data_IF_239034054145
#
_entry.id   IF_239034054145
#
_cell.length_a   1.000
_cell.length_b   1.000
_cell.length_c   1.000
_cell.angle_alpha   90.00
_cell.angle_beta   90.00
_cell.angle_gamma   90.00
#
_symmetry.space_group_name_H-M   'P 1'
#
loop_
_entity.id
_entity.type
_entity.pdbx_description
1 polymer ?
#
# COMPACT_ATOMS: atom_id res chain seq x y z
N UNK A 1 -16.20 -31.58 22.24
CA UNK A 1 -16.56 -30.60 21.09
C UNK A 1 -16.82 -31.29 19.49
N UNK A 2 -17.80 -31.60 18.91
CA UNK A 2 -17.68 -32.45 17.75
C UNK A 2 -17.32 -31.61 16.20
N UNK A 3 -16.19 -31.97 16.14
CA UNK A 3 -15.06 -30.73 15.29
C UNK A 3 -16.03 -31.28 13.42
N UNK A 4 -16.66 -32.53 13.18
CA UNK A 4 -17.18 -32.40 12.33
C UNK A 4 -18.48 -31.90 12.29
N UNK A 5 -19.22 -32.09 12.90
CA UNK A 5 -20.28 -30.32 12.94
C UNK A 5 -20.16 -29.28 12.47
N UNK A 6 -18.83 -28.61 13.56
CA UNK A 6 -18.77 -27.19 13.40
C UNK A 6 -18.14 -27.46 11.14
N UNK A 7 -17.07 -28.13 11.22
CA UNK A 7 -16.77 -28.27 9.90
C UNK A 7 -18.04 -28.63 8.95
N UNK A 8 -19.35 -28.98 8.95
CA UNK A 8 -20.13 -29.04 8.41
C UNK A 8 -20.89 -27.71 8.36
N UNK A 9 -21.30 -27.21 9.37
CA UNK A 9 -21.65 -26.13 9.65
C UNK A 9 -21.02 -24.73 8.74
N UNK A 10 -19.67 -24.93 9.01
CA UNK A 10 -18.73 -23.34 8.35
C UNK A 10 -19.15 -23.51 6.40
N UNK A 11 -18.77 -25.09 6.62
CA UNK A 11 -19.02 -25.13 4.93
C UNK A 11 -20.55 -25.05 4.57
N UNK A 12 -21.34 -25.57 4.95
CA UNK A 12 -22.76 -25.17 4.57
C UNK A 12 -22.92 -23.35 4.64
N UNK A 13 -22.36 -22.79 5.26
CA UNK A 13 -22.38 -21.32 5.84
C UNK A 13 -22.04 -20.53 4.11
N UNK A 14 -20.69 -21.35 3.70
CA UNK A 14 -19.55 -20.17 2.50
C UNK A 14 -20.67 -20.90 1.40
N UNK A 15 -20.99 -22.52 1.43
CA UNK A 15 -21.63 -22.71 -0.06
C UNK A 15 -23.56 -22.06 -0.22
N UNK A 16 -24.13 -21.99 0.94
CA UNK A 16 -25.32 -21.45 0.98
C UNK A 16 -25.39 -20.23 0.55
N UNK A 17 -26.19 -20.09 -0.47
CA UNK A 17 -26.71 -18.48 -1.14
C UNK A 17 -26.60 -18.24 -2.53
N UNK A 18 -26.98 -17.08 -2.75
CA UNK A 18 -26.54 -16.63 -4.35
C UNK A 18 -25.31 -16.52 -4.38
N UNK A 19 -24.71 -16.77 -5.85
CA UNK A 19 -23.11 -16.84 -5.99
C UNK A 19 -22.89 -15.78 -5.91
N UNK A 20 -23.09 -14.15 -5.77
CA UNK A 20 -22.95 -12.97 -4.91
C UNK A 20 -22.55 -13.50 -3.64
N UNK A 21 -23.51 -13.79 -2.95
CA UNK A 21 -23.28 -13.81 -1.26
C UNK A 21 -22.23 -14.65 -0.99
N UNK A 22 -22.11 -15.21 -1.91
CA UNK A 22 -20.94 -17.10 -1.68
C UNK A 22 -19.75 -15.87 -1.77
N UNK A 23 -19.27 -15.60 -2.81
CA UNK A 23 -18.27 -14.91 -3.42
C UNK A 23 -18.03 -13.61 -2.20
N UNK A 24 -19.07 -12.70 -1.99
CA UNK A 24 -18.61 -11.80 -0.72
C UNK A 24 -18.04 -12.41 0.43
N UNK A 25 -18.86 -13.93 0.94
CA UNK A 25 -18.42 -14.24 2.24
C UNK A 25 -16.94 -15.24 2.26
N UNK A 26 -17.16 -16.04 1.04
CA UNK A 26 -15.26 -16.10 0.77
C UNK A 26 -14.40 -15.07 1.05
N UNK A 27 -14.07 -13.87 -0.08
CA UNK A 27 -13.85 -12.47 0.48
C UNK A 27 -13.47 -12.54 1.90
N UNK A 28 -14.31 -11.78 2.38
CA UNK A 28 -14.82 -11.61 3.76
C UNK A 28 -13.10 -12.48 4.80
N UNK A 29 -14.13 -14.06 4.29
CA UNK A 29 -12.88 -14.53 5.24
C UNK A 29 -11.49 -14.79 4.59
N UNK A 30 -11.34 -14.91 3.45
CA UNK A 30 -10.03 -14.84 2.99
C UNK A 30 -8.81 -13.47 3.74
N UNK A 31 -9.69 -12.37 3.34
CA UNK A 31 -9.14 -10.99 3.70
C UNK A 31 -9.20 -11.05 5.36
N UNK A 32 -9.92 -11.66 6.32
CA UNK A 32 -10.10 -11.71 7.96
C UNK A 32 -8.37 -12.56 8.01
N UNK A 33 -8.12 -13.58 7.07
CA UNK A 33 -7.47 -15.06 7.74
C UNK A 33 -5.51 -13.53 7.54
N UNK A 34 -6.20 -13.00 6.01
CA UNK A 34 -4.80 -12.56 5.77
C UNK A 34 -4.33 -11.29 6.41
N UNK A 35 -5.38 -10.54 7.44
CA UNK A 35 -5.40 -9.87 8.27
C UNK A 35 -4.72 -10.10 10.06
N UNK A 36 -5.18 -11.72 10.09
CA UNK A 36 -4.50 -11.98 11.04
C UNK A 36 -2.87 -12.56 11.50
N UNK A 37 -2.90 -12.96 9.47
CA UNK A 37 -1.38 -13.27 9.14
C UNK A 37 -0.63 -12.07 9.78
N UNK A 38 -1.31 -10.55 8.72
CA UNK A 38 -0.03 -9.53 8.93
C UNK A 38 0.10 -9.02 10.13
N UNK A 39 -1.00 -9.22 11.31
CA UNK A 39 -1.10 -8.84 12.64
C UNK A 39 0.35 -9.50 13.06
N UNK A 40 0.11 -10.77 13.29
CA UNK A 40 1.41 -11.68 13.46
C UNK A 40 2.82 -11.72 13.32
N UNK A 41 2.77 -10.79 11.48
CA UNK A 41 4.01 -11.05 10.71
C UNK A 41 4.55 -9.48 12.05
N UNK A 42 3.06 -8.54 12.04
CA UNK A 42 3.69 -6.88 12.52
C UNK A 42 4.56 -7.36 13.80
N UNK A 43 3.88 -8.15 15.09
CA UNK A 43 4.19 -8.18 16.16
C UNK A 43 5.61 -8.69 15.88
N UNK A 44 6.06 -10.17 15.03
CA UNK A 44 7.35 -10.44 14.89
C UNK A 44 8.61 -9.66 14.34
N UNK A 45 8.36 -8.85 13.83
CA UNK A 45 8.81 -8.34 13.12
C UNK A 45 9.72 -7.01 13.85
N UNK A 46 9.12 -6.35 14.73
CA UNK A 46 9.53 -5.17 15.70
C UNK A 46 10.58 -6.39 16.48
N UNK A 47 10.64 -7.38 17.45
CA UNK A 47 11.35 -7.83 17.81
C UNK A 47 13.28 -7.95 17.15
N UNK A 48 12.70 -8.49 15.73
CA UNK A 48 13.42 -9.62 15.24
C UNK A 48 14.31 -7.88 14.54
N UNK A 49 13.86 -7.13 14.30
CA UNK A 49 14.68 -5.73 13.85
C UNK A 49 15.18 -4.66 14.71
N UNK A 50 14.51 -4.95 15.67
CA UNK A 50 15.33 -4.48 17.37
C UNK A 50 16.92 -5.69 17.16
N UNK A 51 16.72 -6.47 17.18
CA UNK A 51 17.91 -7.54 17.37
C UNK A 51 18.75 -7.04 15.98
N UNK A 52 18.57 -6.80 15.09
CA UNK A 52 19.57 -6.62 14.05
C UNK A 52 19.91 -4.91 13.99
N UNK A 53 19.35 -4.33 14.29
CA UNK A 53 19.91 -2.88 14.56
C UNK A 53 19.98 -2.21 15.34
N UNK A 54 19.66 -2.90 16.63
CA UNK A 54 19.62 -1.99 17.72
C UNK A 54 18.35 -1.20 18.06
N UNK A 55 18.31 -0.52 19.17
CA UNK A 55 16.70 0.02 20.08
C UNK A 55 17.36 1.37 19.57
N UNK A 56 18.31 2.34 19.41
CA UNK A 56 18.64 3.29 18.96
C UNK A 56 18.17 3.41 17.36
N UNK A 57 18.77 2.80 16.55
CA UNK A 57 18.94 2.99 15.54
C UNK A 57 17.36 2.32 15.22
N UNK A 58 16.35 1.76 15.80
CA UNK A 58 15.37 0.99 15.25
C UNK A 58 14.44 2.50 16.05
N UNK A 59 14.41 3.08 16.80
CA UNK A 59 13.76 4.63 17.27
C UNK A 59 13.90 5.23 15.60
N UNK A 60 15.01 5.71 15.16
CA UNK A 60 15.69 6.37 14.46
C UNK A 60 15.00 5.81 13.06
N UNK A 61 14.51 4.41 12.71
CA UNK A 61 14.03 4.17 11.36
C UNK A 61 12.42 4.46 12.14
N UNK A 62 11.88 4.42 13.24
CA UNK A 62 10.64 4.56 13.31
C UNK A 62 9.86 6.09 13.23
N UNK A 63 10.96 6.64 13.23
CA UNK A 63 10.60 8.45 13.30
C UNK A 63 10.93 8.61 11.84
N UNK A 64 11.39 7.99 11.37
CA UNK A 64 11.73 8.34 9.57
C UNK A 64 10.43 7.64 8.72
N UNK A 65 10.22 6.40 9.11
CA UNK A 65 9.17 5.63 8.64
C UNK A 65 7.87 6.77 8.75
N UNK A 66 7.77 7.22 9.85
CA UNK A 66 6.45 7.68 10.33
C UNK A 66 6.70 9.10 9.62
N UNK A 67 7.00 10.27 9.50
CA UNK A 67 7.44 11.07 8.66
C UNK A 67 6.73 10.77 7.26
N UNK A 68 7.71 9.86 6.83
CA UNK A 68 7.04 9.47 5.31
C UNK A 68 5.83 8.91 5.47
N UNK A 69 5.04 8.12 6.26
CA UNK A 69 3.74 7.74 6.43
C UNK A 69 2.82 8.58 6.67
N UNK A 70 3.41 10.29 6.78
CA UNK A 70 2.37 10.97 6.51
C UNK A 70 1.97 11.55 5.00
N UNK A 71 2.57 11.38 4.46
CA UNK A 71 2.60 11.58 2.59
C UNK A 71 1.13 10.72 2.20
N UNK A 72 0.96 9.84 3.49
CA UNK A 72 0.09 8.68 2.74
C UNK A 72 -1.62 9.22 2.57
N UNK A 73 -1.48 10.32 3.60
CA UNK A 73 -2.71 11.33 3.64
C UNK A 73 -3.02 11.91 2.45
N UNK A 74 -1.87 12.17 1.68
CA UNK A 74 -2.28 13.24 0.35
C UNK A 74 -3.21 11.98 -0.97
N UNK A 75 -2.33 10.82 -0.72
CA UNK A 75 -3.47 9.58 -1.48
C UNK A 75 -4.91 9.81 -1.35
N UNK A 76 -5.29 9.57 -0.34
CA UNK A 76 -6.83 9.41 0.64
C UNK A 76 -7.62 9.54 -0.21
N UNK A 77 -7.59 10.95 -0.90
CA UNK A 77 -9.15 11.57 -1.92
C UNK A 77 -8.88 11.30 -3.25
N UNK A 78 -7.75 10.87 -4.00
CA UNK A 78 -7.63 10.12 -5.12
C UNK A 78 -8.38 8.38 -5.32
N UNK A 79 -7.32 7.61 -4.22
CA UNK A 79 -7.71 5.91 -4.02
C UNK A 79 -9.35 5.52 -4.06
N UNK A 80 -9.89 6.76 -3.08
CA UNK A 80 -11.83 6.38 -2.88
C UNK A 80 -12.46 7.37 -3.90
N UNK A 81 -12.15 8.57 -4.92
CA UNK A 81 -12.44 8.72 -6.38
C UNK A 81 -12.31 7.70 -7.07
N UNK A 82 -10.85 7.15 -7.55
CA UNK A 82 -10.83 6.18 -8.49
C UNK A 82 -11.79 4.73 -7.93
N UNK A 83 -11.84 4.69 -7.13
CA UNK A 83 -12.83 3.28 -6.96
C UNK A 83 -13.81 3.43 -6.89
N UNK A 84 -14.69 4.35 -6.92
CA UNK A 84 -15.94 4.62 -7.19
C UNK A 84 -16.12 5.01 -8.43
N UNK A 85 -15.61 5.77 -9.19
CA UNK A 85 -15.73 6.22 -10.81
C UNK A 85 -15.45 4.49 -11.39
N UNK A 86 -14.56 3.79 -10.90
CA UNK A 86 -13.58 2.71 -11.45
C UNK A 86 -15.18 1.49 -11.50
N UNK A 87 -15.45 1.65 -10.22
CA UNK A 87 -16.71 0.49 -10.19
C UNK A 87 -17.87 0.94 -10.88
N UNK A 88 -18.35 2.25 -10.98
CA UNK A 88 -19.57 2.50 -11.87
C UNK A 88 -18.95 2.82 -13.16
N UNK A 89 -18.04 2.40 -13.92
CA UNK A 89 -17.76 2.55 -15.50
C UNK A 89 -17.45 0.90 -15.51
N UNK A 90 -17.32 -0.03 -14.71
CA UNK A 90 -17.39 -1.02 -15.25
C UNK A 90 -19.25 -1.90 -14.73
N UNK A 91 -19.78 -1.43 -13.66
CA UNK A 91 -21.41 -1.74 -13.58
C UNK A 91 -22.07 -1.60 -15.07
N UNK A 92 -21.10 -0.50 -15.35
CA UNK A 92 -22.42 0.26 -16.88
C UNK A 92 -21.38 -0.74 -18.30
N UNK A 93 -20.56 -1.76 -17.88
CA UNK A 93 -20.00 -2.39 -19.08
C UNK A 93 -19.00 -1.51 -20.07
N UNK A 94 -18.57 0.00 -19.90
CA UNK A 94 -18.16 0.77 -20.16
C UNK A 94 -16.65 0.94 -20.11
N UNK A 95 -15.93 0.11 -21.07
CA UNK A 95 -14.54 -0.73 -20.56
C UNK A 95 -13.65 0.34 -20.86
N UNK A 96 -13.70 1.21 -21.97
CA UNK A 96 -13.38 2.73 -22.58
C UNK A 96 -13.27 3.56 -21.33
N UNK A 97 -14.12 3.96 -20.80
CA UNK A 97 -14.40 5.04 -19.38
C UNK A 97 -13.64 3.83 -18.27
N UNK A 98 -13.62 3.06 -18.32
CA UNK A 98 -12.61 2.01 -17.02
C UNK A 98 -11.19 2.37 -17.11
N UNK A 99 -10.78 2.21 -18.51
CA UNK A 99 -8.99 2.49 -18.65
C UNK A 99 -9.35 3.57 -18.92
N UNK A 100 -9.91 4.95 -19.07
CA UNK A 100 -9.87 6.45 -18.84
C UNK A 100 -9.57 6.75 -17.84
N UNK A 101 -10.32 6.05 -16.84
CA UNK A 101 -9.90 6.42 -15.69
C UNK A 101 -8.58 6.00 -14.59
N UNK A 102 -8.36 4.59 -14.97
CA UNK A 102 -6.92 3.64 -14.90
C UNK A 102 -5.83 4.63 -15.20
N UNK A 103 -5.49 5.08 -16.59
CA UNK A 103 -4.71 5.62 -17.16
C UNK A 103 -4.46 7.10 -16.64
N UNK A 104 -5.72 7.84 -16.38
CA UNK A 104 -5.58 9.59 -15.76
C UNK A 104 -5.12 9.29 -14.44
N UNK A 105 -5.39 8.02 -13.67
CA UNK A 105 -5.13 7.58 -12.28
C UNK A 105 -3.38 7.77 -12.22
N UNK A 106 -3.21 6.80 -12.66
CA UNK A 106 -1.83 6.85 -13.07
C UNK A 106 -0.87 7.75 -13.56
N UNK A 107 -1.74 8.64 -14.40
CA UNK A 107 -0.39 9.12 -15.06
C UNK A 107 -0.63 10.74 -13.70
N UNK A 108 -1.99 10.66 -13.57
CA UNK A 108 -1.77 12.25 -12.35
C UNK A 108 -1.48 12.03 -10.86
N UNK A 109 -0.94 10.73 -10.36
CA UNK A 109 -0.36 9.88 -9.23
C UNK A 109 0.92 9.86 -9.65
N UNK A 110 1.56 9.90 -10.75
CA UNK A 110 2.90 9.40 -11.48
C UNK A 110 3.42 11.35 -11.26
N UNK A 111 3.02 11.78 -12.01
CA UNK A 111 3.68 13.56 -11.88
C UNK A 111 3.46 14.00 -10.34
N UNK A 112 2.16 13.79 -9.33
CA UNK A 112 1.98 14.12 -8.02
C UNK A 112 3.10 13.46 -7.36
N UNK A 113 3.38 12.42 -6.89
CA UNK A 113 4.47 11.49 -6.31
C UNK A 113 5.91 11.79 -7.04
N UNK A 114 5.94 12.00 -8.11
CA UNK A 114 7.24 12.44 -8.64
C UNK A 114 8.00 14.02 -8.54
N UNK A 115 7.29 14.54 -8.29
CA UNK A 115 7.18 16.43 -7.96
C UNK A 115 7.31 16.34 -6.23
N UNK A 116 6.08 15.45 -5.57
CA UNK A 116 6.70 15.20 -4.09
C UNK A 116 8.24 14.77 -3.93
N UNK A 117 8.22 13.67 -4.20
CA UNK A 117 10.02 13.10 -4.17
C UNK A 117 11.06 13.83 -4.36
N UNK A 118 10.83 14.66 -5.81
CA UNK A 118 11.64 15.62 -5.72
C UNK A 118 12.00 16.42 -5.42
N UNK A 119 11.14 17.11 -4.71
CA UNK A 119 10.95 17.80 -3.19
C UNK A 119 11.86 17.46 -1.92
N UNK A 120 11.07 16.44 -1.59
CA UNK A 120 11.77 15.55 -0.66
C UNK A 120 13.09 15.40 -0.23
N UNK A 121 13.48 14.59 -1.75
CA UNK A 121 15.32 14.50 -2.03
C UNK A 121 15.90 16.12 -1.69
N UNK A 122 15.54 17.41 -2.54
CA UNK A 122 16.17 18.43 -2.67
C UNK A 122 16.45 18.69 -0.94
N UNK A 123 14.72 18.77 0.00
CA UNK A 123 14.84 19.02 1.28
C UNK A 123 16.11 17.85 1.82
N UNK A 124 15.94 16.88 1.61
CA UNK A 124 17.13 15.82 2.34
C UNK A 124 18.41 16.02 2.27
N UNK A 125 18.62 16.59 0.86
CA UNK A 125 20.17 17.03 0.87
C UNK A 125 20.41 18.13 1.76
N UNK A 126 20.01 19.58 2.14
CA UNK A 126 20.18 20.27 2.91
C UNK A 126 19.94 19.72 4.44
N UNK A 127 18.99 18.97 4.40
CA UNK A 127 18.81 19.01 6.19
C UNK A 127 19.72 18.54 6.87
N UNK A 128 20.03 18.56 8.06
CA UNK A 128 21.42 17.91 9.17
C UNK A 128 20.09 17.13 10.04
N UNK A 129 20.40 15.75 9.25
CA UNK A 129 19.05 14.82 10.39
C UNK A 129 19.39 14.53 11.43
N UNK A 130 20.81 14.75 12.08
CA UNK A 130 21.54 14.79 13.03
C UNK A 130 20.91 15.54 14.44
N UNK A 131 21.29 17.26 13.57
CA UNK A 131 20.42 18.12 14.35
C UNK A 131 18.37 18.12 14.17
N UNK A 132 17.75 17.29 13.55
CA UNK A 132 16.49 17.23 13.86
C UNK A 132 16.29 16.52 14.14
N UNK A 133 17.01 14.87 14.72
CA UNK A 133 16.27 13.84 15.11
C UNK A 133 17.29 13.46 16.79
N UNK A 134 18.31 15.44 16.94
CA UNK A 134 19.02 15.04 18.42
C UNK A 134 20.10 13.67 18.06
N UNK A 135 20.64 13.00 17.61
CA UNK A 135 21.73 12.00 16.80
C UNK A 135 22.97 12.23 17.19
N UNK A 136 23.76 11.61 16.92
CA UNK A 136 24.80 11.66 16.87
C UNK A 136 25.60 12.12 15.65
N UNK A 137 25.96 13.02 15.02
CA UNK A 137 26.67 13.38 13.64
C UNK A 137 27.05 12.34 12.27
N UNK A 138 27.78 11.30 13.40
CA UNK A 138 28.12 10.25 12.49
C UNK A 138 27.08 9.75 11.87
N UNK A 139 25.93 9.47 12.03
CA UNK A 139 24.67 8.58 11.45
C UNK A 139 23.91 9.87 10.45
N UNK A 140 24.57 11.25 10.04
CA UNK A 140 24.05 11.90 9.02
C UNK A 140 24.18 11.51 7.72
N UNK A 141 25.23 11.35 7.14
CA UNK A 141 25.45 10.24 5.89
C UNK A 141 24.46 8.99 5.46
N UNK A 142 24.36 8.21 6.29
CA UNK A 142 23.46 7.12 6.42
C UNK A 142 22.06 7.32 6.00
N UNK A 143 21.51 8.25 6.80
CA UNK A 143 20.32 9.06 7.46
C UNK A 143 19.34 9.56 6.10
N UNK A 144 20.25 10.46 5.29
CA UNK A 144 20.14 10.91 4.10
C UNK A 144 19.80 9.79 3.00
N UNK A 145 20.57 8.74 3.25
CA UNK A 145 20.59 7.49 2.29
C UNK A 145 19.17 6.79 2.58
N UNK A 146 18.89 6.43 3.82
CA UNK A 146 17.88 5.95 4.49
C UNK A 146 16.46 6.40 4.31
N UNK A 147 16.49 8.19 4.24
CA UNK A 147 14.85 8.40 3.83
C UNK A 147 14.78 9.16 2.35
N UNK A 148 15.57 8.94 1.46
CA UNK A 148 15.84 8.92 0.14
C UNK A 148 15.37 7.38 -0.47
N UNK A 149 15.84 6.05 0.13
CA UNK A 149 15.67 5.44 0.16
C UNK A 149 13.70 5.18 0.00
N UNK A 150 13.31 5.49 1.27
CA UNK A 150 12.15 5.30 1.72
C UNK A 150 10.90 5.98 1.21
N UNK A 151 11.50 7.42 0.75
CA UNK A 151 10.85 8.21 0.02
C UNK A 151 10.93 7.88 -1.67
N UNK A 152 11.73 6.97 -2.13
CA UNK A 152 11.68 6.18 -3.34
C UNK A 152 10.36 5.20 -3.44
N UNK A 153 10.89 4.28 -2.44
CA UNK A 153 10.18 3.19 -2.72
C UNK A 153 8.59 3.40 -2.07
N UNK A 154 7.96 5.15 -1.40
CA UNK A 154 6.80 4.61 -0.72
C UNK A 154 6.09 5.63 -1.65
N UNK A 155 6.94 6.51 -2.90
CA UNK A 155 6.29 7.32 -3.72
C UNK A 155 5.78 5.82 -4.95
N UNK A 156 6.70 4.93 -5.10
CA UNK A 156 6.33 4.50 -5.90
C UNK A 156 5.24 3.43 -5.42
N UNK A 157 5.18 3.16 -4.20
CA UNK A 157 4.56 2.10 -3.61
C UNK A 157 2.69 3.14 -3.74
N UNK A 158 2.52 3.80 -3.81
CA UNK A 158 1.34 4.37 -3.98
C UNK A 158 0.90 4.81 -4.98
N UNK A 159 1.67 4.89 -6.61
CA UNK A 159 1.35 4.48 -7.80
C UNK A 159 1.26 3.17 -7.72
N UNK A 160 1.83 1.91 -7.25
CA UNK A 160 1.49 1.16 -7.48
C UNK A 160 0.27 0.45 -7.17
N UNK A 161 0.01 1.41 -6.02
CA UNK A 161 -1.16 0.74 -4.92
C UNK A 161 -2.68 1.19 -5.84
N UNK A 162 -2.80 2.02 -6.69
CA UNK A 162 -3.89 2.12 -7.79
C UNK A 162 -4.35 0.61 -8.25
N UNK A 163 -3.31 -0.04 -8.30
CA UNK A 163 -3.46 -1.82 -8.85
C UNK A 163 -4.52 -2.22 -8.00
N UNK A 164 -4.09 -2.33 -6.56
CA UNK A 164 -4.98 -2.71 -5.41
C UNK A 164 -5.75 -2.17 -5.36
N UNK A 165 -6.51 -1.28 -5.35
CA UNK A 165 -7.24 -0.05 -5.29
C UNK A 165 -8.39 -0.56 -6.66
N UNK A 166 -8.01 -0.73 -7.78
CA UNK A 166 -8.50 -1.63 -9.03
C UNK A 166 -9.19 -2.70 -8.42
N UNK A 167 -8.43 -3.91 -7.94
CA UNK A 167 -8.81 -4.61 -7.33
C UNK A 167 -10.36 -5.11 -6.50
N UNK A 168 -10.05 -4.15 -5.82
CA UNK A 168 -10.97 -3.75 -4.84
C UNK A 168 -12.50 -3.47 -5.34
N UNK A 169 -12.05 -2.42 -5.95
CA UNK A 169 -13.29 -1.55 -7.33
C UNK A 169 -13.64 -2.68 -7.74
N UNK A 170 -13.41 -3.79 -8.35
CA UNK A 170 -13.49 -4.95 -9.15
C UNK A 170 -14.00 -6.35 -8.26
N UNK A 171 -14.59 -5.69 -6.72
CA UNK A 171 -14.93 -7.00 -6.10
C UNK A 171 -14.10 -7.85 -5.50
N UNK A 172 -13.05 -7.87 -5.98
CA UNK A 172 -11.77 -8.92 -5.09
C UNK A 172 -10.94 -7.86 -4.14
N UNK A 173 -11.42 -7.87 -3.54
CA UNK A 173 -10.40 -7.24 -2.04
C UNK A 173 -9.89 -8.28 -1.45
N UNK A 174 -10.03 -9.81 -1.54
CA UNK A 174 -9.84 -10.57 -1.40
C UNK A 174 -8.00 -10.65 -1.73
N UNK A 175 -7.83 -10.72 -3.24
CA UNK A 175 -6.42 -10.95 -4.39
C UNK A 175 -5.89 -9.27 -3.58
N UNK A 176 -6.17 -8.61 -3.44
CA UNK A 176 -5.78 -7.04 -2.93
C UNK A 176 -5.31 -7.55 -1.26
N UNK A 177 -5.58 -7.77 -0.38
CA UNK A 177 -5.08 -8.57 1.15
C UNK A 177 -3.96 -9.41 0.69
N UNK A 178 -4.29 -9.97 -0.13
CA UNK A 178 -3.35 -11.48 -0.76
C UNK A 178 -1.76 -11.08 -0.63
N UNK A 179 -1.80 -10.02 -1.67
CA UNK A 179 -0.67 -9.51 -2.69
C UNK A 179 -0.12 -8.73 -1.25
N UNK A 180 -0.75 -8.05 -0.92
CA UNK A 180 -0.39 -7.41 0.39
C UNK A 180 0.36 -8.39 1.84
N UNK A 181 -0.19 -8.86 2.11
CA UNK A 181 0.44 -9.67 3.32
C UNK A 181 1.69 -10.52 2.47
N UNK A 182 1.41 -10.98 1.25
CA UNK A 182 2.81 -11.95 0.60
C UNK A 182 3.53 -10.57 0.79
N UNK A 183 3.60 -9.47 0.67
CA UNK A 183 4.68 -8.55 0.06
C UNK A 183 5.50 -8.39 1.60
N UNK A 184 4.32 -8.71 2.72
CA UNK A 184 5.24 -8.27 4.22
C UNK A 184 5.71 -9.85 4.77
N UNK A 185 5.26 -11.06 4.17
CA UNK A 185 5.94 -12.29 4.85
C UNK A 185 7.39 -11.82 4.22
N UNK A 186 7.78 -11.71 2.85
CA UNK A 186 8.98 -11.79 2.10
C UNK A 186 9.55 -10.71 2.52
N UNK A 187 8.93 -9.38 2.94
CA UNK A 187 10.04 -8.75 3.75
C UNK A 187 10.11 -9.54 5.05
N UNK A 188 9.39 -9.54 5.89
CA UNK A 188 10.06 -10.86 7.16
C UNK A 188 11.23 -11.51 7.05
N UNK A 189 10.98 -12.80 5.76
CA UNK A 189 12.05 -12.99 5.14
C UNK A 189 12.82 -12.62 5.02
N UNK A 190 13.26 -11.59 4.15
CA UNK A 190 14.17 -10.95 3.81
C UNK A 190 14.71 -10.56 4.96
N UNK A 191 14.43 -9.45 6.18
CA UNK A 191 14.94 -8.90 7.14
C UNK A 191 15.45 -10.32 8.23
N UNK A 192 14.52 -11.67 8.31
CA UNK A 192 15.44 -12.56 9.01
C UNK A 192 16.60 -12.86 8.27
N UNK A 193 16.67 -13.07 6.98
CA UNK A 193 17.97 -13.29 5.94
C UNK A 193 19.17 -12.44 6.75
N UNK A 194 18.52 -10.88 6.36
CA UNK A 194 19.65 -9.72 6.56
C UNK A 194 20.25 -10.22 8.20
N UNK A 195 19.39 -10.75 9.16
CA UNK A 195 19.88 -10.92 10.63
C UNK A 195 21.58 -11.92 10.60
N UNK A 196 21.21 -13.00 9.68
CA UNK A 196 22.43 -13.67 9.70
C UNK A 196 23.29 -13.80 8.79
N UNK A 197 23.33 -12.59 7.78
CA UNK A 197 23.94 -12.39 6.83
C UNK A 197 24.80 -11.13 6.57
N UNK A 198 24.18 -9.93 7.99
CA UNK A 198 25.00 -8.85 7.79
C UNK A 198 25.00 -8.12 9.26
N UNK A 199 25.83 -7.26 9.58
CA UNK A 199 25.84 -6.21 10.41
C UNK A 199 24.78 -4.90 10.11
N UNK A 200 23.73 -5.13 10.88
CA UNK A 200 22.87 -4.06 11.36
C UNK A 200 22.79 -3.24 10.56
N UNK A 201 22.29 -2.98 9.02
CA UNK A 201 22.17 -1.79 8.30
C UNK A 201 20.96 -1.23 8.35
N UNK A 202 20.66 0.04 8.51
CA UNK A 202 19.13 0.73 8.07
C UNK A 202 18.78 1.16 6.53
N UNK A 203 19.87 1.06 6.30
CA UNK A 203 19.51 1.32 4.81
C UNK A 203 19.39 -0.45 4.10
N UNK A 204 19.59 -0.98 4.72
CA UNK A 204 19.56 -3.26 3.93
C UNK A 204 18.03 -2.85 4.44
N UNK A 205 17.80 -2.65 6.12
CA UNK A 205 16.87 -2.74 6.52
C UNK A 205 15.08 -1.86 5.61
N UNK A 206 15.72 -0.67 5.34
CA UNK A 206 14.59 0.56 4.29
C UNK A 206 14.53 -0.40 3.16
N UNK A 207 15.38 -1.33 2.30
CA UNK A 207 15.15 -1.85 1.38
C UNK A 207 14.53 -3.11 1.68
N UNK A 208 14.37 -3.63 2.62
CA UNK A 208 13.87 -4.80 2.96
C UNK A 208 12.12 -4.88 3.28
N UNK A 209 12.25 -3.60 3.88
CA UNK A 209 10.93 -3.41 4.89
C UNK A 209 9.64 -2.53 3.66
N UNK A 210 10.28 -1.71 2.59
CA UNK A 210 9.57 -1.00 2.18
C UNK A 210 10.08 -1.17 0.63
N UNK A 211 10.99 -2.11 0.20
CA UNK A 211 11.39 -2.03 -1.25
C UNK A 211 11.20 -3.68 -1.98
N UNK A 212 11.08 -4.78 -0.51
CA UNK A 212 10.20 -5.72 -0.91
C UNK A 212 8.89 -5.81 -1.49
N UNK A 213 7.96 -5.11 -0.69
CA UNK A 213 6.31 -5.38 -1.15
C UNK A 213 6.04 -4.09 -2.21
N UNK A 214 6.82 -2.99 -2.25
CA UNK A 214 6.99 -1.99 -3.57
C UNK A 214 7.59 -3.20 -4.72
N UNK A 215 8.16 -4.00 -5.01
CA UNK A 215 8.81 -4.64 -6.32
C UNK A 215 7.93 -5.82 -6.15
N UNK A 216 6.95 -6.45 -5.36
CA UNK A 216 6.26 -7.32 -5.40
C UNK A 216 5.26 -6.95 -5.90
N UNK A 217 4.73 -6.08 -5.58
CA UNK A 217 3.36 -5.09 -5.85
C UNK A 217 3.40 -4.33 -7.47
N UNK A 218 4.41 -3.69 -7.80
CA UNK A 218 5.10 -3.35 -9.46
C UNK A 218 5.21 -4.82 -10.15
N UNK A 219 5.30 -6.02 -9.57
CA UNK A 219 5.67 -7.15 -10.32
C UNK A 219 4.24 -8.03 -10.68
N UNK A 220 3.59 -7.83 -9.66
CA UNK A 220 1.98 -8.79 -9.97
C UNK A 220 1.05 -8.00 -10.75
N UNK A 221 0.89 -5.95 -10.45
CA UNK A 221 0.41 -5.25 -11.52
C UNK A 221 0.86 -5.32 -13.07
N UNK A 222 2.01 -5.65 -13.13
CA UNK A 222 2.53 -5.46 -14.48
C UNK A 222 2.29 -6.75 -14.97
N UNK A 223 2.55 -8.20 -14.29
CA UNK A 223 2.24 -9.20 -14.98
C UNK A 223 0.46 -9.53 -15.04
N UNK A 224 -0.39 -8.85 -13.63
CA UNK A 224 -1.87 -8.72 -13.89
C UNK A 224 -2.46 -7.68 -15.11
N UNK A 225 -1.96 -6.59 -15.82
CA UNK A 225 -2.11 -5.78 -17.08
C UNK A 225 -1.69 -6.71 -18.44
N UNK A 226 -0.58 -7.20 -18.33
CA UNK A 226 -0.81 -8.10 -19.53
C UNK A 226 -1.16 -9.65 -19.16
N UNK A 227 -2.06 -9.81 -18.85
CA UNK A 227 -3.28 -10.73 -18.49
C UNK A 227 -4.17 -10.25 -19.59
N UNK A 228 -4.76 -11.64 -20.18
CA UNK A 228 -5.97 -11.30 -20.98
C UNK A 228 -7.01 -10.49 -20.11
N UNK A 229 -7.17 -10.84 -18.85
CA UNK A 229 -8.38 -10.39 -17.79
C UNK A 229 -7.91 -8.95 -17.56
N UNK A 230 -7.02 -8.30 -17.36
CA UNK A 230 -6.62 -6.97 -17.31
C UNK A 230 -6.36 -6.16 -18.15
N UNK A 231 -6.13 -6.38 -19.69
CA UNK A 231 -5.49 -6.18 -20.61
C UNK A 231 -6.40 -4.89 -21.15
N UNK A 232 -7.48 -5.13 -20.95
CA UNK A 232 -8.36 -3.78 -21.67
C UNK A 232 -8.50 -2.59 -20.75
N UNK A 233 -8.01 -2.81 -18.98
CA UNK A 233 -8.05 -1.81 -18.40
C UNK A 233 -6.56 -1.13 -18.26
N UNK A 234 -5.57 -1.93 -18.86
CA UNK A 234 -4.36 -1.58 -18.88
C UNK A 234 -3.97 0.18 -19.17
N UNK A 235 -3.40 0.68 -18.40
CA UNK A 235 -3.08 2.11 -17.92
C UNK A 235 -2.40 2.66 -19.62
N UNK A 236 -2.82 3.72 -20.66
CA UNK A 236 -1.83 3.37 -21.35
C UNK A 236 -1.90 5.08 -21.76
N UNK A 237 -0.82 5.99 -22.67
CA UNK A 237 -0.71 7.46 -22.43
C UNK A 237 -2.20 7.94 -23.40
N UNK A 238 -2.40 7.47 -24.56
CA UNK A 238 -3.39 7.43 -24.93
C UNK A 238 -4.68 8.14 -24.61
N UNK A 239 -5.12 7.22 -23.42
CA UNK A 239 -6.30 7.25 -22.94
C UNK A 239 -6.31 7.96 -21.38
N UNK A 240 -5.07 9.03 -21.44
CA UNK A 240 -5.25 9.87 -20.60
C UNK A 240 -5.82 10.89 -20.52
N UNK A 241 -6.85 11.60 -19.77
CA UNK A 241 -7.74 12.61 -19.46
C UNK A 241 -8.22 13.25 -18.50
N UNK A 242 -7.07 14.16 -18.43
CA UNK A 242 -6.99 15.53 -17.60
C UNK A 242 -8.67 15.79 -17.23
N UNK A 243 -9.24 15.87 -17.76
CA UNK A 243 -10.69 16.22 -17.40
C UNK A 243 -11.47 15.65 -16.29
N UNK A 244 -11.04 14.29 -16.33
CA UNK A 244 -11.42 13.16 -15.20
C UNK A 244 -11.39 13.33 -13.81
N UNK A 245 -9.34 13.70 -13.94
CA UNK A 245 -8.97 14.72 -12.69
C UNK A 245 -10.38 14.74 -11.91
N UNK A 246 -11.08 15.79 -12.09
CA UNK A 246 -11.67 16.61 -11.42
C UNK A 246 -12.82 15.77 -10.77
N UNK A 247 -13.43 14.92 -11.37
CA UNK A 247 -14.47 13.80 -11.23
C UNK A 247 -14.16 13.05 -10.01
N UNK A 248 -12.46 12.37 -10.38
CA UNK A 248 -11.96 11.67 -9.19
C UNK A 248 -11.64 12.13 -7.68
N UNK A 249 -11.28 13.67 -7.85
CA UNK A 249 -10.62 14.66 -7.38
C UNK A 249 -11.83 15.29 -6.20
N UNK A 250 -13.20 15.56 -7.26
CA UNK A 250 -14.15 16.07 -6.07
C UNK A 250 -15.29 15.06 -5.47
N UNK A 251 -15.33 13.54 -5.85
CA UNK A 251 -15.66 12.82 -4.88
C UNK A 251 -14.83 12.50 -3.46
N UNK A 252 -13.30 12.38 -4.11
CA UNK A 252 -12.17 12.04 -2.97
C UNK A 252 -12.29 13.25 -2.11
N UNK A 253 -12.16 14.31 -2.32
CA UNK A 253 -12.14 15.23 -1.24
C UNK A 253 -13.20 15.45 -0.79
N UNK A 254 -14.30 14.98 -0.85
CA UNK A 254 -15.77 15.15 -0.29
C UNK A 254 -15.64 14.11 1.25
N UNK A 255 -15.10 12.74 0.61
CA UNK A 255 -14.83 11.31 1.55
C UNK A 255 -13.46 12.03 2.64
N UNK A 256 -12.26 12.96 2.28
CA UNK A 256 -11.11 13.66 2.84
C UNK A 256 -12.27 14.43 3.62
N UNK A 257 -12.99 15.27 3.74
CA UNK A 257 -13.70 15.99 4.76
C UNK A 257 -14.27 15.30 5.44
N UNK A 258 -15.14 14.59 4.99
CA UNK A 258 -15.80 13.60 5.61
C UNK A 258 -15.08 12.77 6.87
N UNK A 259 -14.68 12.17 6.37
CA UNK A 259 -13.23 11.46 7.69
C UNK A 259 -12.63 12.45 8.47
N UNK A 260 -12.18 13.58 8.15
CA UNK A 260 -11.97 14.49 9.00
C UNK A 260 -12.96 15.05 10.46
N UNK A 261 -14.04 14.79 9.69
CA UNK A 261 -15.17 15.67 10.40
C UNK A 261 -16.03 14.47 11.18
N UNK A 262 -15.83 13.46 11.03
CA UNK A 262 -16.31 12.28 11.56
C UNK A 262 -15.06 11.28 12.52
N UNK A 263 -13.96 11.98 12.47
CA UNK A 263 -13.00 11.52 13.40
C UNK A 263 -13.52 11.59 14.63
N UNK A 264 -13.55 10.63 15.58
CA UNK A 264 -13.96 10.41 16.89
C UNK A 264 -13.24 12.15 17.83
N UNK A 265 -13.68 12.61 18.09
CA UNK A 265 -13.53 13.98 19.16
C UNK A 265 -12.61 13.18 20.38
N UNK A 266 -11.68 13.89 21.15
CA UNK A 266 -10.89 13.11 22.01
C UNK A 266 -11.81 13.08 23.13
N UNK A 267 -13.26 14.03 23.02
CA UNK A 267 -13.98 14.27 24.33
C UNK A 267 -15.73 13.75 24.10
N UNK A 268 -16.07 12.49 22.75
CA UNK A 268 -16.78 11.16 23.18
C UNK A 268 -15.79 10.11 23.41
#
# INVERSE_FOLDING_TARGET
MNIQGVKNKVNTYFTKGNERSVMVKRNIAVSLVMKCISILISLQVVPLTIGYVNSTKYGIWLTLSSIIAWLSYFDLGFAHGFRNRFAEARAKNNMKLAREYVSTTYAVLSFLFSVILLIALIINKYLNWSFVLNIDIMYNGELHVVFGLLACFFCLNIIASVFTTMLTADQKPALASLIQTTGQVLAFGCIYVLTKTTSGSLSALAVAFSGVPCLLLVFVSFIAFCSKRYREVAPAIQYVRFSLTKKILGLGGQFFVCLLYTSPSPRD
#
